data_IF_292094896136
#
_entry.id   IF_292094896136
#
_cell.length_a   1.000
_cell.length_b   1.000
_cell.length_c   1.000
_cell.angle_alpha   90.00
_cell.angle_beta   90.00
_cell.angle_gamma   90.00
#
_symmetry.space_group_name_H-M   'P 1'
#
loop_
_entity.id
_entity.type
_entity.pdbx_description
1 polymer ?
#
# COMPACT_ATOMS: atom_id res chain seq x y z
N UNK A 1 23.02 30.77 -5.25
CA UNK A 1 22.68 30.39 -6.75
C UNK A 1 22.30 30.43 -8.05
N UNK A 2 22.90 30.86 -9.47
CA UNK A 2 21.63 31.32 -9.79
C UNK A 2 20.80 30.66 -10.34
N UNK A 3 19.89 31.73 -10.67
CA UNK A 3 17.93 31.47 -10.86
C UNK A 3 18.25 30.53 -11.74
N UNK A 4 17.43 29.20 -11.79
CA UNK A 4 17.48 28.65 -12.87
C UNK A 4 16.18 28.06 -13.61
N UNK A 5 14.97 29.62 -13.41
CA UNK A 5 14.15 29.54 -13.42
C UNK A 5 13.44 30.92 -14.11
N UNK A 6 12.45 31.17 -14.71
CA UNK A 6 12.31 32.88 -15.44
C UNK A 6 11.40 33.26 -14.08
N UNK A 7 11.98 34.53 -13.93
CA UNK A 7 11.41 35.48 -12.91
C UNK A 7 9.98 35.78 -12.46
N UNK A 8 9.77 35.65 -13.92
CA UNK A 8 8.11 36.20 -14.38
C UNK A 8 7.58 34.88 -13.85
N UNK A 9 7.98 33.65 -13.82
CA UNK A 9 7.33 32.18 -13.11
C UNK A 9 6.58 32.58 -11.62
N UNK A 10 5.48 32.16 -11.94
CA UNK A 10 4.66 31.72 -10.49
C UNK A 10 3.89 30.61 -10.41
N UNK A 11 3.69 30.32 -9.07
CA UNK A 11 2.70 29.74 -9.23
C UNK A 11 1.18 29.93 -8.64
N UNK A 12 0.06 28.87 -8.80
CA UNK A 12 -1.35 29.57 -8.14
C UNK A 12 -1.44 28.48 -7.21
N UNK A 13 -2.09 28.71 -6.29
CA UNK A 13 -2.60 27.27 -5.32
C UNK A 13 -4.18 27.41 -5.59
N UNK A 14 -4.47 26.16 -6.06
CA UNK A 14 -6.31 25.68 -6.69
C UNK A 14 -6.49 24.52 -5.73
N UNK A 15 -7.84 24.54 -5.09
CA UNK A 15 -8.27 23.29 -4.47
C UNK A 15 -8.12 22.04 -5.43
N UNK A 16 -7.90 20.68 -4.74
CA UNK A 16 -7.67 19.86 -5.33
C UNK A 16 -9.12 19.11 -5.12
N UNK A 17 -10.00 18.68 -6.33
CA UNK A 17 -9.55 18.25 -7.68
C UNK A 17 -9.29 19.12 -8.86
N UNK A 18 -10.01 20.12 -8.81
CA UNK A 18 -9.65 21.13 -10.19
C UNK A 18 -8.77 21.02 -10.10
N UNK A 19 -7.17 21.34 -9.25
CA UNK A 19 -5.97 21.49 -9.65
C UNK A 19 -5.28 20.37 -10.80
N UNK A 20 -5.92 19.45 -10.50
CA UNK A 20 -5.38 17.81 -10.97
C UNK A 20 -6.36 18.41 -12.53
N UNK A 21 -7.40 18.30 -12.63
CA UNK A 21 -8.22 18.40 -13.81
C UNK A 21 -7.60 19.64 -14.63
N UNK A 22 -7.19 20.73 -13.81
CA UNK A 22 -6.45 21.47 -15.07
C UNK A 22 -5.09 20.26 -15.45
N UNK A 23 -4.17 20.18 -15.07
CA UNK A 23 -3.62 19.31 -15.46
C UNK A 23 -3.28 18.28 -16.32
N UNK A 24 -4.98 17.91 -15.95
CA UNK A 24 -4.89 16.48 -17.32
C UNK A 24 -5.84 16.79 -18.41
N UNK A 25 -5.99 18.40 -18.55
CA UNK A 25 -6.76 19.15 -19.52
C UNK A 25 -8.45 19.03 -19.61
N UNK A 26 -8.80 18.38 -18.63
CA UNK A 26 -10.48 18.42 -17.94
C UNK A 26 -10.69 19.37 -18.46
N UNK A 27 -10.17 20.53 -17.33
CA UNK A 27 -10.52 22.12 -16.63
C UNK A 27 -9.91 22.59 -17.92
N UNK A 28 -10.20 23.52 -18.88
CA UNK A 28 -9.47 24.37 -19.72
C UNK A 28 -9.96 25.84 -18.91
N UNK A 29 -10.08 26.20 -17.90
CA UNK A 29 -10.35 27.51 -17.26
C UNK A 29 -10.60 27.54 -16.09
N UNK A 30 -9.76 28.14 -15.16
CA UNK A 30 -9.86 28.26 -13.91
C UNK A 30 -10.32 30.03 -13.73
N UNK A 31 -11.63 29.70 -12.49
CA UNK A 31 -12.29 31.02 -12.38
C UNK A 31 -11.76 31.58 -11.15
N UNK A 32 -11.65 33.05 -10.86
CA UNK A 32 -11.36 33.89 -9.96
C UNK A 32 -12.31 34.96 -9.71
N UNK A 33 -12.44 35.78 -8.80
CA UNK A 33 -13.27 36.67 -8.62
C UNK A 33 -12.17 37.93 -9.08
N UNK A 34 -11.07 38.28 -8.92
CA UNK A 34 -10.28 39.43 -9.85
C UNK A 34 -9.94 38.82 -10.92
N UNK A 35 -9.58 39.61 -12.00
CA UNK A 35 -8.95 39.19 -13.01
C UNK A 35 -7.63 39.35 -12.67
N UNK A 36 -6.84 39.05 -14.19
CA UNK A 36 -5.05 38.84 -14.63
C UNK A 36 -4.91 39.25 -15.96
N UNK A 37 -3.84 39.93 -16.15
CA UNK A 37 -3.25 40.39 -17.34
C UNK A 37 -1.93 39.29 -17.33
N UNK A 38 -1.56 38.52 -16.06
CA UNK A 38 -0.80 37.52 -16.59
C UNK A 38 -0.81 36.56 -17.84
N UNK A 39 0.62 36.38 -18.21
CA UNK A 39 0.14 35.64 -19.74
C UNK A 39 1.63 34.83 -19.54
N UNK A 40 1.31 33.17 -19.92
CA UNK A 40 2.60 32.20 -19.94
C UNK A 40 2.14 30.93 -18.99
N UNK A 41 3.37 30.32 -18.62
CA UNK A 41 3.38 29.96 -18.20
C UNK A 41 3.55 29.64 -16.39
N UNK A 42 2.52 28.93 -15.38
CA UNK A 42 2.01 29.26 -14.14
C UNK A 42 2.49 27.74 -13.53
N UNK A 43 2.91 27.55 -12.31
CA UNK A 43 2.79 26.03 -11.44
C UNK A 43 1.42 26.18 -10.96
N UNK A 44 1.07 25.06 -10.93
CA UNK A 44 -0.10 24.72 -10.42
C UNK A 44 0.12 23.71 -9.57
N UNK A 45 0.17 24.32 -8.20
CA UNK A 45 -0.73 24.13 -6.85
C UNK A 45 -1.47 22.97 -6.43
N UNK A 46 -1.59 22.27 -5.57
CA UNK A 46 -2.66 21.26 -4.96
C UNK A 46 -2.67 21.91 -3.52
N UNK A 47 -3.98 22.59 -3.25
CA UNK A 47 -3.73 23.12 -1.74
C UNK A 47 -4.60 22.17 -0.96
N UNK A 48 -4.26 22.43 0.40
CA UNK A 48 -4.21 21.12 1.28
C UNK A 48 -5.95 21.07 1.96
N UNK A 49 -6.70 22.12 1.17
CA UNK A 49 -8.42 22.08 1.37
C UNK A 49 -8.69 20.70 1.01
N UNK A 50 -9.92 20.55 1.63
CA UNK A 50 -10.83 19.28 1.53
C UNK A 50 -12.38 19.58 0.85
N UNK A 51 -12.40 21.22 0.55
CA UNK A 51 -13.81 21.56 0.82
C UNK A 51 -14.33 21.10 -1.04
N UNK A 52 -13.46 21.10 -2.02
CA UNK A 52 -14.05 20.58 -3.35
C UNK A 52 -13.82 19.23 -3.67
N UNK A 53 -13.41 18.34 -2.58
CA UNK A 53 -13.43 16.47 -2.71
C UNK A 53 -14.78 15.99 -3.85
N UNK A 54 -16.13 16.60 -3.64
CA UNK A 54 -17.14 16.06 -3.74
C UNK A 54 -17.22 16.21 -5.65
N UNK A 55 -16.18 16.72 -6.49
CA UNK A 55 -15.60 17.03 -7.69
C UNK A 55 -14.65 16.29 -8.05
N UNK A 56 -14.24 15.01 -7.20
CA UNK A 56 -13.46 14.27 -7.54
C UNK A 56 -14.05 12.90 -8.58
N UNK A 57 -15.21 12.84 -8.19
CA UNK A 57 -16.25 11.75 -9.37
C UNK A 57 -16.71 12.47 -10.73
N UNK A 58 -16.99 13.60 -10.56
CA UNK A 58 -16.95 14.40 -12.03
C UNK A 58 -15.73 14.32 -12.40
N UNK A 59 -14.63 14.62 -12.37
CA UNK A 59 -13.51 14.53 -13.11
C UNK A 59 -13.11 13.29 -12.97
N UNK A 60 -13.47 11.94 -12.94
CA UNK A 60 -12.84 10.47 -12.67
C UNK A 60 -11.73 10.27 -12.15
N UNK A 61 -11.17 10.87 -11.32
CA UNK A 61 -10.08 11.24 -10.29
C UNK A 61 -10.24 10.40 -9.13
N UNK A 62 -9.55 9.62 -8.80
CA UNK A 62 -9.18 8.83 -7.66
C UNK A 62 -8.61 9.92 -6.33
N UNK A 63 -9.32 9.30 -5.20
CA UNK A 63 -8.95 10.37 -4.15
C UNK A 63 -7.59 9.86 -3.90
N UNK A 64 -6.82 8.78 -4.25
CA UNK A 64 -5.37 7.81 -3.65
C UNK A 64 -4.46 8.28 -4.72
N UNK A 65 -5.09 9.28 -5.77
CA UNK A 65 -4.04 9.76 -6.60
C UNK A 65 -3.66 11.22 -6.19
N UNK A 66 -4.48 12.01 -5.84
CA UNK A 66 -4.37 13.53 -5.21
C UNK A 66 -3.41 13.11 -3.78
N UNK A 67 -2.48 13.99 -4.13
CA UNK A 67 -1.50 14.93 -3.74
C UNK A 67 -1.68 16.23 -3.46
N UNK A 68 -1.95 16.92 -1.77
CA UNK A 68 -2.08 18.23 -1.75
C UNK A 68 -0.88 18.50 -0.85
N UNK A 69 -0.88 19.71 -1.12
CA UNK A 69 0.56 20.54 -0.68
C UNK A 69 1.92 20.57 -1.47
N UNK A 70 1.31 20.40 -2.62
CA UNK A 70 2.45 19.99 -3.60
C UNK A 70 2.17 20.75 -5.03
N UNK A 71 3.44 21.19 -5.34
CA UNK A 71 3.09 21.19 -7.03
C UNK A 71 3.02 19.63 -7.84
N UNK A 72 2.00 19.67 -8.54
CA UNK A 72 1.46 18.86 -8.80
C UNK A 72 1.76 19.06 -10.54
N UNK A 73 1.61 20.39 -11.10
CA UNK A 73 2.24 20.24 -12.61
C UNK A 73 1.99 22.06 -13.02
N UNK A 74 1.99 22.37 -14.50
CA UNK A 74 1.96 23.78 -15.08
C UNK A 74 0.72 24.08 -15.96
N UNK A 75 0.18 24.89 -16.63
CA UNK A 75 -0.72 25.30 -17.50
C UNK A 75 -0.02 27.12 -17.95
N UNK A 76 -0.30 26.68 -18.95
CA UNK A 76 -0.09 28.34 -19.98
C UNK A 76 -1.67 28.98 -19.62
N UNK A 77 -1.23 30.48 -18.99
CA UNK A 77 -2.57 31.75 -19.10
C UNK A 77 -2.79 31.96 -20.71
N UNK A 78 -3.47 31.86 -21.88
CA UNK A 78 -3.93 32.56 -22.63
C UNK A 78 -4.35 33.72 -22.66
N UNK A 79 -5.23 33.78 -22.06
CA UNK A 79 -6.30 34.45 -21.82
C UNK A 79 -7.19 34.49 -20.71
N UNK A 80 -7.85 35.72 -20.36
CA UNK A 80 -8.95 36.10 -19.28
C UNK A 80 -9.85 36.85 -19.22
N UNK A 81 -11.13 36.56 -19.25
CA UNK A 81 -12.44 37.23 -19.72
C UNK A 81 -13.54 36.45 -18.45
N UNK A 82 -14.58 38.02 -18.53
CA UNK A 82 -15.14 37.86 -17.70
C UNK A 82 -16.85 37.20 -17.68
N UNK A 83 -17.07 35.89 -16.95
CA UNK A 83 -17.93 34.81 -17.25
C UNK A 83 -18.68 35.59 -16.39
N UNK A 84 -20.13 35.66 -17.57
CA UNK A 84 -21.46 36.30 -17.02
C UNK A 84 -22.51 35.45 -15.89
N UNK A 85 -21.93 33.96 -16.58
CA UNK A 85 -22.75 32.36 -15.80
C UNK A 85 -22.28 32.50 -14.05
N UNK A 86 -20.85 32.45 -14.07
CA UNK A 86 -20.22 32.25 -12.99
C UNK A 86 -19.66 33.72 -12.06
N UNK A 87 -20.43 34.75 -12.84
CA UNK A 87 -20.21 35.82 -12.21
C UNK A 87 -18.99 36.09 -11.34
N UNK A 88 -17.34 35.83 -12.13
CA UNK A 88 -16.29 35.85 -11.74
C UNK A 88 -15.72 35.70 -13.29
N UNK A 89 -14.46 35.93 -13.00
CA UNK A 89 -13.17 36.38 -14.55
C UNK A 89 -12.66 34.64 -14.60
N UNK A 90 -12.51 34.07 -15.68
CA UNK A 90 -12.25 32.77 -16.28
C UNK A 90 -10.80 32.75 -16.64
N UNK A 91 -9.93 32.50 -16.18
CA UNK A 91 -8.46 32.24 -16.86
C UNK A 91 -8.19 31.01 -17.68
N UNK A 92 -8.11 31.63 -18.82
CA UNK A 92 -8.02 30.36 -19.63
C UNK A 92 -6.52 29.62 -19.78
N UNK A 93 -6.72 28.62 -19.91
CA UNK A 93 -5.99 27.84 -19.62
C UNK A 93 -5.74 26.74 -20.96
N UNK A 94 -4.08 26.52 -21.16
CA UNK A 94 -3.59 25.92 -22.51
C UNK A 94 -1.93 24.88 -21.90
N UNK A 95 -2.12 24.30 -23.07
CA UNK A 95 -0.61 23.10 -22.38
C UNK A 95 -0.62 22.99 -21.34
N UNK A 96 -1.59 22.32 -21.00
CA UNK A 96 -1.26 21.58 -19.56
C UNK A 96 -0.62 20.19 -19.42
N UNK A 97 -0.02 20.14 -18.18
CA UNK A 97 1.12 19.33 -17.88
C UNK A 97 1.14 18.73 -16.60
N UNK A 98 0.76 17.53 -16.23
CA UNK A 98 1.14 17.06 -14.97
C UNK A 98 2.36 16.43 -15.07
N UNK A 99 2.89 16.40 -13.75
CA UNK A 99 4.22 16.11 -13.42
C UNK A 99 4.16 14.08 -13.30
N UNK A 100 5.30 13.79 -13.28
CA UNK A 100 5.07 12.23 -12.75
C UNK A 100 5.45 12.55 -11.74
N UNK A 101 5.85 13.15 -10.86
CA UNK A 101 6.07 12.71 -9.67
C UNK A 101 5.58 14.44 -8.80
N UNK A 102 4.79 14.52 -7.89
CA UNK A 102 4.83 15.48 -7.61
C UNK A 102 5.01 16.51 -6.54
N UNK A 103 5.77 17.88 -6.70
CA UNK A 103 6.47 18.49 -5.76
C UNK A 103 6.19 18.48 -4.04
N UNK A 104 6.20 17.66 -3.46
CA UNK A 104 5.46 17.72 -1.77
C UNK A 104 6.28 19.03 -0.96
N UNK A 105 5.85 19.33 0.26
CA UNK A 105 5.91 19.74 1.06
C UNK A 105 6.03 21.31 0.76
N UNK A 106 5.37 21.71 -0.23
CA UNK A 106 5.44 23.52 -0.68
C UNK A 106 4.01 23.67 -0.26
N UNK A 107 4.06 24.82 0.86
CA UNK A 107 3.20 25.26 1.14
C UNK A 107 2.40 26.02 0.08
N UNK A 108 1.38 26.33 0.22
CA UNK A 108 0.94 27.23 -1.02
C UNK A 108 0.18 28.59 -0.39
N UNK A 109 0.15 29.44 -1.32
CA UNK A 109 0.06 31.15 -0.55
C UNK A 109 -1.38 31.36 -0.44
N UNK A 110 -1.92 32.14 0.20
CA UNK A 110 -3.23 33.00 -0.22
C UNK A 110 -3.37 34.44 -1.28
N UNK A 111 -2.38 34.38 -1.69
CA UNK A 111 -2.14 35.50 -2.80
C UNK A 111 -2.46 34.47 -3.99
N UNK A 112 -3.04 35.66 -5.00
CA UNK A 112 -3.81 34.23 -6.29
C UNK A 112 -2.23 33.97 -6.83
N UNK A 113 -1.48 34.85 -7.17
CA UNK A 113 -0.22 34.10 -7.69
C UNK A 113 1.00 34.20 -7.06
N UNK A 114 2.10 33.68 -6.96
CA UNK A 114 3.10 33.41 -5.70
C UNK A 114 4.19 32.95 -6.11
N UNK A 115 5.40 33.35 -5.75
CA UNK A 115 6.57 33.36 -6.25
C UNK A 115 7.81 32.68 -5.12
N UNK A 116 8.85 31.81 -5.56
CA UNK A 116 9.40 31.27 -4.84
C UNK A 116 10.70 32.42 -3.73
N UNK A 117 9.75 33.03 -3.15
CA UNK A 117 10.98 34.03 -2.38
C UNK A 117 11.50 32.99 -1.05
N UNK A 118 10.78 31.84 -0.51
CA UNK A 118 11.66 30.97 0.50
C UNK A 118 12.55 30.03 -0.10
N UNK A 119 13.55 29.64 0.22
CA UNK A 119 15.10 28.72 -0.52
C UNK A 119 14.00 27.56 -0.41
N UNK A 120 13.57 26.61 -0.12
CA UNK A 120 12.78 25.74 -0.06
C UNK A 120 11.90 25.89 -1.44
N UNK A 121 10.84 27.18 -1.75
CA UNK A 121 9.97 27.21 -3.14
C UNK A 121 10.88 27.84 -4.30
N UNK A 122 12.06 28.11 -4.11
CA UNK A 122 13.49 28.27 -5.05
C UNK A 122 13.73 26.98 -5.53
N UNK A 123 14.20 25.96 -4.55
CA UNK A 123 14.50 24.46 -5.62
C UNK A 123 13.28 23.73 -5.93
N UNK A 124 11.92 24.10 -5.73
CA UNK A 124 10.59 23.40 -5.87
C UNK A 124 10.00 24.61 -7.50
N UNK A 125 10.88 25.33 -7.17
CA UNK A 125 10.52 25.77 -8.89
C UNK A 125 11.42 25.63 -9.92
N UNK A 126 12.71 25.72 -10.03
CA UNK A 126 13.87 24.81 -10.03
C UNK A 126 13.38 23.28 -10.92
N UNK A 127 13.28 22.44 -9.86
CA UNK A 127 12.61 21.40 -10.27
C UNK A 127 11.49 21.17 -11.30
N UNK A 128 10.06 21.93 -10.76
CA UNK A 128 8.98 21.95 -11.89
C UNK A 128 9.48 22.82 -12.95
N UNK A 129 10.40 24.14 -13.21
CA UNK A 129 10.96 24.20 -14.32
C UNK A 129 11.58 23.66 -14.87
N UNK A 130 12.29 22.44 -14.97
CA UNK A 130 13.54 21.65 -15.57
C UNK A 130 12.55 21.09 -16.29
N UNK A 131 10.94 20.37 -15.46
CA UNK A 131 10.17 19.11 -15.76
C UNK A 131 9.56 19.82 -17.06
N UNK A 132 9.03 20.74 -17.00
CA UNK A 132 7.96 21.94 -18.16
C UNK A 132 9.27 21.58 -19.24
N UNK A 133 10.55 22.39 -19.12
CA UNK A 133 11.44 22.31 -20.21
C UNK A 133 11.59 21.00 -20.82
N UNK A 134 11.72 19.90 -20.09
CA UNK A 134 11.94 18.66 -20.91
C UNK A 134 10.83 18.44 -21.53
N UNK A 135 9.59 18.28 -20.87
CA UNK A 135 8.24 17.98 -21.39
C UNK A 135 8.06 19.40 -22.55
N UNK A 136 8.38 20.14 -22.85
CA UNK A 136 8.04 21.64 -23.71
C UNK A 136 9.34 21.07 -24.73
N UNK A 137 10.71 20.83 -24.46
CA UNK A 137 11.65 20.23 -25.65
C UNK A 137 11.29 18.80 -26.33
N UNK A 138 10.33 17.94 -25.89
CA UNK A 138 10.17 17.02 -26.84
C UNK A 138 9.16 17.33 -28.18
N UNK A 139 7.99 18.67 -27.53
CA UNK A 139 7.32 19.48 -28.55
C UNK A 139 7.76 20.40 -29.68
N UNK A 140 9.08 20.77 -28.93
CA UNK A 140 9.76 21.86 -29.49
C UNK A 140 10.79 21.33 -30.53
N UNK A 141 10.60 19.99 -31.45
CA UNK A 141 11.29 19.73 -32.87
C UNK A 141 10.80 20.17 -34.01
N UNK A 142 11.87 20.65 -34.65
CA UNK A 142 11.85 21.56 -36.20
C UNK A 142 10.71 21.21 -36.90
N UNK A 143 9.84 22.07 -37.69
CA UNK A 143 8.71 21.25 -38.36
C UNK A 143 9.47 20.17 -39.46
N UNK A 144 10.83 20.60 -39.69
CA UNK A 144 11.37 19.66 -41.09
C UNK A 144 11.90 18.05 -40.33
N UNK A 145 11.53 17.79 -38.55
CA UNK A 145 11.79 16.31 -38.59
C UNK A 145 10.73 15.82 -37.41
N UNK A 146 9.55 16.48 -38.16
CA UNK A 146 8.15 15.39 -37.18
C UNK A 146 8.71 14.42 -38.34
N UNK A 147 9.17 13.38 -37.45
CA UNK A 147 8.49 11.73 -37.51
C UNK A 147 7.61 11.43 -36.97
N UNK A 148 6.55 10.93 -38.49
CA UNK A 148 5.02 10.97 -38.50
C UNK A 148 4.37 10.02 -37.09
N UNK A 149 4.83 9.69 -36.24
CA UNK A 149 4.62 8.49 -35.48
C UNK A 149 4.82 9.05 -33.82
N UNK A 150 5.04 9.75 -33.21
CA UNK A 150 4.91 10.18 -32.08
C UNK A 150 4.06 11.48 -31.69
N UNK A 151 2.21 11.17 -31.56
CA UNK A 151 1.86 11.82 -30.76
C UNK A 151 1.56 11.38 -29.75
N UNK A 152 1.57 11.96 -28.30
CA UNK A 152 1.93 11.40 -27.39
C UNK A 152 0.45 11.16 -26.96
N UNK A 153 0.41 9.30 -26.36
CA UNK A 153 -0.73 8.66 -26.00
C UNK A 153 -0.85 7.79 -27.51
N UNK A 154 -0.79 8.60 -28.44
CA UNK A 154 -0.96 7.32 -29.79
C UNK A 154 -0.07 7.19 -30.37
N UNK A 155 0.03 5.78 -30.88
CA UNK A 155 0.86 4.99 -32.03
C UNK A 155 0.10 5.30 -33.01
N UNK A 156 0.65 5.53 -34.05
CA UNK A 156 0.84 5.94 -35.94
C UNK A 156 1.12 4.53 -36.54
N UNK A 157 0.28 3.78 -37.93
CA UNK A 157 0.48 3.18 -38.44
C UNK A 157 0.21 3.71 -39.48
N UNK A 158 1.12 3.18 -40.79
CA UNK A 158 0.69 3.20 -42.17
C UNK A 158 0.13 2.23 -42.79
N UNK A 159 -1.22 2.21 -43.07
CA UNK A 159 -1.91 0.63 -43.89
C UNK A 159 -2.03 1.24 -45.24
N UNK A 160 -0.80 -0.14 -45.90
CA UNK A 160 -0.30 0.18 -47.25
C UNK A 160 -1.97 -0.35 -48.06
N UNK A 161 -2.54 -1.37 -47.64
CA UNK A 161 -3.94 -2.01 -47.70
C UNK A 161 -4.89 -1.39 -48.42
N UNK A 162 -5.20 -0.70 -48.06
CA UNK A 162 -6.45 0.38 -47.57
C UNK A 162 -6.77 1.25 -48.47
N UNK A 163 -5.49 2.27 -49.38
CA UNK A 163 -4.92 3.58 -50.50
C UNK A 163 -6.17 3.58 -51.23
N UNK A 164 -6.92 4.02 -51.70
CA UNK A 164 -7.43 4.39 -52.63
C UNK A 164 -6.42 5.79 -53.34
N UNK A 165 -6.35 5.99 -54.74
CA UNK A 165 -5.91 6.73 -55.34
C UNK A 165 -5.85 8.03 -54.60
N UNK A 166 -4.91 8.70 -54.20
CA UNK A 166 -4.75 9.78 -53.87
C UNK A 166 -5.08 9.63 -52.14
N UNK A 167 -5.26 8.66 -51.26
CA UNK A 167 -5.71 8.63 -49.92
C UNK A 167 -4.57 7.61 -49.10
N UNK A 168 -3.71 8.52 -48.18
CA UNK A 168 -2.71 7.04 -47.02
C UNK A 168 -3.63 6.91 -46.76
N UNK A 169 -3.81 5.82 -45.72
CA UNK A 169 -4.75 5.60 -44.37
C UNK A 169 -3.47 4.99 -43.53
N UNK A 170 -3.85 5.38 -42.42
CA UNK A 170 -3.41 5.30 -41.19
C UNK A 170 -4.27 4.57 -39.92
N UNK A 171 -3.48 3.31 -39.43
CA UNK A 171 -4.31 3.18 -38.24
C UNK A 171 -3.38 4.47 -37.00
N UNK A 172 -4.93 4.66 -36.21
CA UNK A 172 -4.24 5.09 -34.80
C UNK A 172 -4.73 4.73 -33.46
N UNK A 173 -3.89 3.80 -32.63
CA UNK A 173 -3.90 3.24 -32.15
C UNK A 173 -3.17 3.71 -30.51
N UNK A 174 -4.03 3.04 -29.06
CA UNK A 174 -3.51 3.50 -27.76
C UNK A 174 -2.12 3.19 -27.76
N UNK A 175 -1.25 4.71 -27.54
CA UNK A 175 0.58 3.85 -27.40
C UNK A 175 0.78 2.79 -26.54
N UNK A 176 0.16 2.51 -25.17
CA UNK A 176 0.40 1.67 -24.34
C UNK A 176 -0.06 0.01 -24.46
N UNK A 177 -1.38 0.35 -24.95
CA UNK A 177 -2.18 -0.69 -24.88
C UNK A 177 -2.22 -1.26 -26.46
N UNK A 178 -1.35 -0.56 -27.22
CA UNK A 178 -1.12 -1.07 -29.17
C UNK A 178 -2.93 -1.44 -29.37
N UNK A 179 -4.38 -0.65 -28.74
CA UNK A 179 -5.53 -1.04 -29.14
C UNK A 179 -6.05 -0.04 -30.22
N UNK A 180 -6.50 -0.78 -31.55
CA UNK A 180 -6.71 0.08 -32.35
C UNK A 180 -8.15 1.03 -32.08
N UNK A 181 -7.65 2.23 -32.00
CA UNK A 181 -8.61 3.44 -31.35
C UNK A 181 -9.55 3.84 -32.91
N UNK A 182 -9.24 4.60 -34.03
CA UNK A 182 -9.55 4.77 -35.20
C UNK A 182 -8.78 4.78 -36.40
N UNK A 183 -9.46 5.53 -37.55
CA UNK A 183 -8.67 5.46 -38.59
C UNK A 183 -8.65 7.10 -39.27
N UNK A 184 -7.46 7.62 -39.92
CA UNK A 184 -7.31 8.38 -40.12
C UNK A 184 -6.50 8.56 -41.69
N UNK A 185 -6.93 9.41 -42.38
CA UNK A 185 -6.33 9.82 -44.40
C UNK A 185 -5.67 10.77 -44.48
N UNK A 186 -4.52 10.72 -44.73
CA UNK A 186 -3.50 11.97 -45.82
C UNK A 186 -4.38 12.08 -47.03
N UNK A 187 -5.09 13.04 -47.36
CA UNK A 187 -4.87 13.73 -48.53
C UNK A 187 -4.45 14.93 -48.96
N UNK A 188 -4.03 15.50 -50.31
CA UNK A 188 -3.33 16.74 -50.95
C UNK A 188 -3.48 17.87 -50.16
N UNK A 189 -4.49 17.99 -49.51
CA UNK A 189 -5.38 19.33 -48.97
C UNK A 189 -5.23 19.06 -47.14
N UNK A 190 -4.96 18.30 -47.05
CA UNK A 190 -5.19 17.86 -45.38
C UNK A 190 -5.05 16.55 -44.79
N UNK A 191 -5.26 16.49 -44.16
CA UNK A 191 -5.60 15.51 -42.80
C UNK A 191 -6.99 15.10 -42.76
N UNK A 192 -7.66 14.19 -42.40
CA UNK A 192 -9.38 13.68 -42.27
C UNK A 192 -9.26 12.29 -41.48
N UNK A 193 -10.69 12.07 -40.77
CA UNK A 193 -10.76 10.77 -40.34
C UNK A 193 -12.51 9.94 -40.65
N UNK A 194 -12.27 9.02 -40.53
CA UNK A 194 -13.96 8.01 -41.12
C UNK A 194 -15.05 8.85 -40.42
N UNK A 195 -14.86 9.14 -39.43
CA UNK A 195 -16.22 9.93 -38.31
C UNK A 195 -17.00 11.13 -39.06
N UNK A 196 -16.25 12.13 -39.16
CA UNK A 196 -16.42 13.52 -39.58
C UNK A 196 -15.72 13.72 -40.67
N UNK A 197 -15.38 13.33 -41.37
CA UNK A 197 -15.02 13.48 -43.14
C UNK A 197 -14.14 14.97 -43.34
N UNK A 198 -14.21 15.23 -42.25
CA UNK A 198 -14.12 17.21 -42.31
C UNK A 198 -12.26 17.38 -42.82
N UNK A 199 -11.55 17.98 -43.16
CA UNK A 199 -10.08 18.25 -43.35
C UNK A 199 -9.91 19.25 -42.99
N UNK A 200 -8.67 18.85 -42.03
CA UNK A 200 -7.65 19.78 -41.49
C UNK A 200 -6.67 19.43 -41.80
N UNK A 201 -5.97 21.15 -41.53
CA UNK A 201 -4.53 21.35 -41.75
C UNK A 201 -3.19 20.31 -40.65
N UNK A 202 -3.83 19.84 -40.04
CA UNK A 202 -3.26 19.54 -38.42
C UNK A 202 -3.55 17.98 -38.23
N UNK A 203 -1.91 16.67 -37.90
CA UNK A 203 -2.70 15.55 -37.70
C UNK A 203 -3.24 15.54 -36.28
N UNK A 204 -3.17 16.78 -35.52
CA UNK A 204 -3.44 16.47 -34.04
C UNK A 204 -4.60 17.25 -33.80
N UNK A 205 -5.50 18.03 -34.96
CA UNK A 205 -6.51 18.13 -34.89
C UNK A 205 -7.25 17.41 -35.41
N UNK A 206 -7.14 16.90 -35.82
CA UNK A 206 -7.90 15.43 -36.65
C UNK A 206 -8.21 13.99 -35.89
N UNK A 207 -6.92 14.17 -34.97
CA UNK A 207 -7.38 13.03 -33.77
C UNK A 207 -7.87 13.67 -32.88
N UNK A 208 -7.76 14.62 -31.65
CA UNK A 208 -8.63 15.40 -31.25
C UNK A 208 -9.95 15.05 -31.75
N UNK A 209 -10.66 15.27 -32.92
CA UNK A 209 -11.89 15.28 -32.84
C UNK A 209 -12.23 14.05 -33.56
N UNK A 210 -11.56 13.23 -33.79
CA UNK A 210 -11.67 11.84 -34.14
C UNK A 210 -11.69 10.75 -32.53
N UNK A 211 -11.27 11.24 -32.00
CA UNK A 211 -11.09 11.05 -29.95
C UNK A 211 -12.96 11.42 -29.17
N UNK A 212 -12.62 13.29 -29.40
CA UNK A 212 -13.95 13.62 -29.01
C UNK A 212 -15.63 12.45 -29.62
N UNK A 213 -15.23 12.21 -31.20
CA UNK A 213 -16.22 11.52 -31.78
C UNK A 213 -16.26 9.92 -31.06
N UNK A 214 -15.34 9.43 -30.72
CA UNK A 214 -15.67 8.35 -30.29
C UNK A 214 -15.46 8.24 -28.73
N UNK A 215 -15.38 9.18 -28.01
CA UNK A 215 -16.13 9.51 -26.75
C UNK A 215 -17.67 9.87 -26.76
N UNK A 216 -17.84 10.67 -27.31
CA UNK A 216 -19.53 10.35 -28.04
C UNK A 216 -20.30 9.25 -27.96
N UNK A 217 -19.44 8.33 -28.98
CA UNK A 217 -19.85 6.86 -29.30
C UNK A 217 -20.31 6.17 -28.35
N UNK A 218 -19.25 6.36 -27.55
CA UNK A 218 -19.14 5.70 -25.88
C UNK A 218 -20.02 5.87 -25.00
N UNK A 219 -20.24 7.36 -24.85
CA UNK A 219 -21.62 7.76 -23.73
C UNK A 219 -22.40 7.79 -24.45
N UNK A 220 -22.55 7.44 -25.94
CA UNK A 220 -24.02 7.02 -26.57
C UNK A 220 -24.40 5.29 -26.50
N UNK A 221 -23.32 4.70 -25.63
CA UNK A 221 -23.67 3.07 -25.94
C UNK A 221 -23.59 3.05 -24.91
N UNK A 222 -23.10 3.98 -23.33
CA UNK A 222 -23.33 3.61 -22.19
C UNK A 222 -25.13 2.94 -21.81
N UNK A 223 -25.98 3.90 -22.30
CA UNK A 223 -27.42 2.98 -21.52
C UNK A 223 -28.13 2.11 -22.43
N UNK A 224 -27.34 1.76 -23.27
CA UNK A 224 -27.41 0.16 -23.60
C UNK A 224 -27.21 -0.43 -23.09
N UNK A 225 -28.23 -1.92 -22.78
CA UNK A 225 -28.17 -2.53 -21.87
C UNK A 225 -28.50 -3.90 -22.24
N UNK A 226 -27.31 -4.78 -22.22
CA UNK A 226 -27.45 -6.18 -22.63
C UNK A 226 -28.90 -7.49 -21.57
N UNK A 227 -29.21 -7.46 -22.36
CA UNK A 227 -30.25 -8.83 -21.89
C UNK A 227 -30.32 -9.95 -22.08
N UNK A 228 -29.87 -9.94 -22.89
CA UNK A 228 -29.64 -11.54 -23.13
C UNK A 228 -27.87 -12.12 -23.92
N UNK A 229 -27.48 -13.08 -23.71
CA UNK A 229 -26.35 -13.86 -24.30
C UNK A 229 -26.78 -14.90 -25.05
N UNK A 230 -26.85 -15.06 -25.93
CA UNK A 230 -26.97 -16.48 -26.42
C UNK A 230 -25.71 -17.18 -27.80
N UNK A 231 -25.08 -17.89 -27.20
CA UNK A 231 -23.63 -18.26 -27.57
C UNK A 231 -22.89 -17.38 -28.49
N UNK A 232 -23.62 -16.71 -29.92
CA UNK A 232 -22.50 -15.98 -30.26
C UNK A 232 -23.76 -14.58 -30.78
N UNK A 233 -24.65 -14.42 -30.15
CA UNK A 233 -25.71 -13.31 -30.02
C UNK A 233 -26.12 -12.57 -28.84
N UNK A 234 -26.06 -11.18 -28.63
CA UNK A 234 -26.56 -10.35 -27.98
C UNK A 234 -27.17 -9.59 -28.15
N UNK A 235 -28.63 -9.86 -27.07
CA UNK A 235 -29.95 -8.77 -27.21
C UNK A 235 -29.50 -7.66 -26.16
N UNK A 236 -29.41 -6.21 -27.19
CA UNK A 236 -29.05 -5.10 -26.55
C UNK A 236 -30.30 -4.42 -25.94
N UNK A 237 -30.49 -3.65 -25.52
CA UNK A 237 -31.38 -3.18 -25.39
C UNK A 237 -31.40 -1.19 -25.53
N UNK A 238 -31.64 -0.61 -26.04
CA UNK A 238 -31.83 0.92 -25.65
C UNK A 238 -32.92 1.52 -24.67
N UNK A 239 -32.63 2.09 -23.27
CA UNK A 239 -33.45 2.36 -22.82
C UNK A 239 -34.22 3.66 -23.14
N UNK A 240 -33.21 4.57 -23.88
CA UNK A 240 -33.99 5.94 -24.15
C UNK A 240 -35.20 6.02 -25.47
N UNK A 241 -34.95 4.47 -26.38
CA UNK A 241 -36.05 4.43 -27.13
C UNK A 241 -37.24 2.92 -27.06
N UNK A 242 -36.63 2.52 -25.85
CA UNK A 242 -37.28 0.99 -25.49
C UNK A 242 -37.00 -0.25 -26.51
N UNK A 243 -36.12 0.29 -27.99
CA UNK A 243 -35.90 -0.87 -29.42
C UNK A 243 -34.71 -2.03 -28.37
N UNK A 244 -34.80 -2.98 -29.12
CA UNK A 244 -34.13 -4.49 -28.97
C UNK A 244 -33.20 -4.45 -30.21
N UNK A 245 -31.88 -4.63 -30.01
CA UNK A 245 -31.13 -5.31 -31.18
C UNK A 245 -30.41 -6.20 -31.15
N UNK A 246 -30.10 -6.87 -32.15
CA UNK A 246 -29.59 -8.19 -32.09
C UNK A 246 -28.12 -7.78 -32.59
N UNK A 247 -27.03 -8.67 -31.96
CA UNK A 247 -25.26 -7.82 -32.24
C UNK A 247 -24.97 -9.43 -32.52
N UNK A 248 -24.54 -9.39 -33.45
CA UNK A 248 -23.40 -10.51 -33.54
C UNK A 248 -22.33 -10.40 -33.86
N UNK A 249 -21.04 -10.72 -32.88
CA UNK A 249 -19.75 -9.71 -32.69
C UNK A 249 -18.85 -10.60 -33.83
N UNK A 250 -19.00 -11.88 -34.27
CA UNK A 250 -18.23 -12.44 -35.15
C UNK A 250 -18.73 -12.33 -36.68
N UNK A 251 -19.68 -11.48 -36.61
CA UNK A 251 -19.89 -11.76 -38.25
C UNK A 251 -19.45 -11.28 -39.35
N UNK A 252 -18.39 -12.29 -40.13
CA UNK A 252 -16.97 -12.62 -41.05
C UNK A 252 -17.17 -11.61 -42.08
N UNK A 253 -18.25 -11.14 -42.54
CA UNK A 253 -18.35 -10.19 -43.05
C UNK A 253 -18.47 -8.44 -42.86
N UNK A 254 -17.77 -7.90 -42.42
CA UNK A 254 -17.38 -6.57 -42.40
C UNK A 254 -18.26 -5.48 -42.83
N UNK A 255 -19.02 -6.27 -44.14
CA UNK A 255 -19.51 -5.50 -44.87
C UNK A 255 -21.24 -5.55 -44.62
N UNK A 256 -21.55 -6.50 -43.99
CA UNK A 256 -22.73 -7.06 -43.46
C UNK A 256 -23.26 -6.22 -42.03
N UNK A 257 -24.42 -5.29 -42.70
CA UNK A 257 -24.94 -4.56 -41.37
C UNK A 257 -25.01 -4.93 -39.87
N UNK A 258 -24.61 -5.05 -39.09
CA UNK A 258 -25.37 -5.08 -37.63
C UNK A 258 -26.88 -4.16 -38.10
N UNK A 259 -27.67 -5.25 -37.68
CA UNK A 259 -29.35 -5.03 -37.90
C UNK A 259 -29.77 -3.62 -37.50
N UNK A 260 -29.05 -3.05 -36.41
CA UNK A 260 -29.49 -1.89 -35.50
C UNK A 260 -28.77 -0.78 -36.80
N UNK A 261 -29.16 -0.86 -38.19
CA UNK A 261 -29.38 0.49 -39.10
C UNK A 261 -28.04 1.28 -38.74
N UNK A 262 -27.17 1.49 -37.84
CA UNK A 262 -25.98 2.18 -37.50
C UNK A 262 -25.03 2.14 -38.81
N UNK A 263 -25.66 1.94 -40.17
CA UNK A 263 -24.85 1.12 -41.37
C UNK A 263 -23.67 2.39 -42.00
N UNK A 264 -23.18 3.41 -41.43
CA UNK A 264 -22.67 4.50 -42.14
C UNK A 264 -20.74 4.38 -42.25
N UNK A 265 -20.47 3.36 -41.30
CA UNK A 265 -18.96 2.75 -41.04
C UNK A 265 -18.71 1.83 -41.21
N UNK A 266 -17.87 1.67 -42.05
CA UNK A 266 -16.71 0.26 -42.48
C UNK A 266 -15.44 0.26 -41.83
N UNK A 267 -15.63 -0.92 -40.91
CA UNK A 267 -14.20 -0.62 -40.19
C UNK A 267 -13.75 -0.33 -38.62
N UNK A 268 -15.16 0.37 -38.15
CA UNK A 268 -15.31 0.68 -36.73
C UNK A 268 -16.17 0.44 -35.99
N UNK A 269 -16.10 -0.74 -34.65
CA UNK A 269 -17.01 -0.98 -33.76
C UNK A 269 -18.19 -0.44 -33.99
N UNK A 270 -19.28 -0.65 -34.19
CA UNK A 270 -20.68 0.11 -33.74
C UNK A 270 -21.01 -0.04 -32.56
N UNK A 271 -22.14 0.68 -32.13
CA UNK A 271 -22.22 1.17 -31.02
C UNK A 271 -22.71 -0.15 -29.71
N UNK A 272 -23.42 -0.96 -30.41
CA UNK A 272 -23.55 -2.34 -29.62
C UNK A 272 -22.81 -3.06 -29.58
N UNK A 273 -21.71 -3.31 -30.21
CA UNK A 273 -20.01 -3.59 -30.04
C UNK A 273 -19.34 -3.02 -28.55
N UNK A 274 -19.34 -1.90 -28.85
CA UNK A 274 -18.77 -1.26 -27.63
C UNK A 274 -19.53 -1.43 -26.41
N UNK A 275 -20.87 -1.53 -26.56
CA UNK A 275 -21.48 -1.72 -24.87
C UNK A 275 -21.65 -3.13 -25.02
N UNK A 276 -21.25 -4.24 -25.61
CA UNK A 276 -20.98 -6.15 -25.61
C UNK A 276 -19.22 -5.82 -24.86
N UNK A 277 -18.71 -4.64 -25.48
CA UNK A 277 -17.42 -5.09 -24.57
C UNK A 277 -16.98 -4.67 -23.36
N UNK A 278 -17.54 -3.21 -23.13
CA UNK A 278 -17.92 -2.73 -22.05
C UNK A 278 -18.38 -3.52 -20.73
N UNK A 279 -19.84 -3.94 -21.41
CA UNK A 279 -20.34 -5.24 -20.58
C UNK A 279 -19.64 -6.42 -20.35
N UNK A 280 -18.78 -7.09 -20.89
CA UNK A 280 -17.75 -8.12 -20.13
C UNK A 280 -16.83 -7.84 -19.81
N UNK A 281 -15.83 -6.47 -20.24
CA UNK A 281 -14.77 -5.71 -19.50
C UNK A 281 -15.82 -5.85 -17.85
N UNK A 282 -16.59 -5.16 -17.64
CA UNK A 282 -17.13 -5.03 -16.18
C UNK A 282 -17.56 -6.75 -15.14
N UNK A 283 -17.74 -7.23 -16.20
CA UNK A 283 -18.08 -8.57 -15.56
C UNK A 283 -16.71 -9.72 -15.57
N UNK A 284 -15.56 -9.08 -16.36
CA UNK A 284 -14.25 -9.49 -15.70
C UNK A 284 -13.64 -8.69 -14.48
N UNK A 285 -13.90 -7.28 -14.51
CA UNK A 285 -13.72 -7.03 -13.14
C UNK A 285 -14.51 -7.23 -11.93
N UNK A 286 -15.30 -7.59 -12.38
CA UNK A 286 -16.51 -7.80 -11.44
C UNK A 286 -15.84 -9.05 -10.76
N UNK A 287 -15.68 -9.46 -11.50
CA UNK A 287 -15.13 -11.21 -10.98
C UNK A 287 -13.61 -11.09 -10.45
N UNK A 288 -13.09 -10.26 -10.65
CA UNK A 288 -11.35 -10.73 -10.12
C UNK A 288 -11.64 -9.55 -8.67
N UNK A 289 -12.22 -8.45 -8.53
CA UNK A 289 -12.26 -7.81 -7.45
C UNK A 289 -12.87 -8.95 -6.15
N UNK A 290 -14.06 -9.76 -6.67
CA UNK A 290 -14.37 -10.97 -5.86
C UNK A 290 -13.08 -11.19 -5.24
N UNK A 291 -12.68 -12.09 -6.03
CA UNK A 291 -11.26 -12.97 -5.93
C UNK A 291 -10.42 -12.18 -5.17
N UNK A 292 -9.83 -10.98 -5.20
CA UNK A 292 -9.16 -10.13 -4.27
C UNK A 292 -9.72 -10.08 -2.78
N UNK A 293 -10.95 -9.69 -2.90
CA UNK A 293 -11.82 -9.41 -1.76
C UNK A 293 -11.78 -11.42 -0.68
N UNK A 294 -12.06 -12.56 -1.46
CA UNK A 294 -11.29 -13.72 -1.26
C UNK A 294 -10.51 -14.16 -1.02
N UNK A 295 -8.97 -13.53 -1.28
CA UNK A 295 -8.05 -13.75 -0.36
C UNK A 295 -7.40 -12.73 0.52
N UNK A 296 -7.97 -11.67 0.54
CA UNK A 296 -8.25 -10.79 1.66
C UNK A 296 -8.31 -11.42 3.12
N UNK A 297 -10.08 -12.13 2.65
CA UNK A 297 -10.40 -12.46 4.08
C UNK A 297 -9.68 -13.87 4.30
N UNK A 298 -9.20 -14.80 3.65
CA UNK A 298 -8.18 -16.06 3.85
C UNK A 298 -7.02 -15.32 4.70
N UNK A 299 -6.44 -14.44 4.02
CA UNK A 299 -5.31 -13.56 5.06
C UNK A 299 -5.24 -13.44 6.00
N UNK A 300 -6.54 -12.60 6.68
CA UNK A 300 -6.79 -12.21 7.76
C UNK A 300 -7.21 -13.17 8.56
N UNK A 301 -7.96 -14.32 8.26
CA UNK A 301 -8.17 -15.56 8.96
C UNK A 301 -7.02 -16.41 8.92
N UNK A 302 -5.72 -16.16 8.91
CA UNK A 302 -4.55 -16.82 8.91
C UNK A 302 -3.54 -16.07 10.13
N UNK A 303 -3.97 -14.93 10.23
CA UNK A 303 -3.03 -13.75 11.45
C UNK A 303 -3.23 -13.71 12.81
N UNK A 304 -5.15 -14.75 13.27
CA UNK A 304 -5.40 -14.44 14.64
C UNK A 304 -4.63 -15.81 15.27
N UNK A 305 -3.56 -16.03 15.79
CA UNK A 305 -2.74 -16.59 16.66
C UNK A 305 -3.82 -16.96 17.72
N UNK A 306 -4.48 -18.04 18.08
CA UNK A 306 -5.09 -18.30 19.22
C UNK A 306 -4.60 -17.78 20.27
N UNK A 307 -5.13 -16.61 20.79
CA UNK A 307 -4.62 -16.50 22.30
C UNK A 307 -4.54 -17.40 23.70
N UNK A 308 -3.09 -17.26 24.50
CA UNK A 308 -2.91 -17.85 25.17
C UNK A 308 -4.14 -17.92 26.25
N UNK A 309 -4.61 -19.74 26.74
CA UNK A 309 -6.10 -19.38 27.97
C UNK A 309 -5.24 -19.93 29.00
N UNK A 310 -5.68 -18.95 29.63
CA UNK A 310 -5.33 -19.30 31.11
C UNK A 310 -5.92 -20.19 32.09
N UNK A 311 -5.87 -21.11 32.59
CA UNK A 311 -6.29 -22.25 32.91
C UNK A 311 -5.68 -22.03 34.79
N UNK A 312 -6.80 -22.22 35.42
CA UNK A 312 -6.97 -21.99 36.81
C UNK A 312 -7.33 -23.74 36.95
N UNK A 313 -6.34 -24.19 38.07
CA UNK A 313 -6.13 -25.42 38.61
C UNK A 313 -6.28 -25.15 40.03
N UNK A 314 -7.07 -26.41 40.67
CA UNK A 314 -6.85 -26.28 42.39
C UNK A 314 -6.40 -27.79 42.55
N UNK A 315 -4.90 -27.33 43.07
CA UNK A 315 -4.46 -28.82 43.46
C UNK A 315 -4.56 -29.52 44.96
N UNK A 316 -5.60 -28.54 45.75
CA UNK A 316 -6.01 -29.11 47.04
C UNK A 316 -7.57 -29.49 46.58
N UNK A 317 -8.22 -29.40 45.92
CA UNK A 317 -9.47 -29.49 45.44
C UNK A 317 -10.38 -28.24 45.60
N UNK A 318 -9.76 -27.12 46.68
CA UNK A 318 -10.85 -26.45 47.60
C UNK A 318 -10.52 -24.87 47.28
N UNK A 319 -9.55 -24.60 48.11
CA UNK A 319 -9.14 -23.31 48.40
C UNK A 319 -8.59 -22.38 47.85
N UNK A 320 -7.13 -23.40 47.13
CA UNK A 320 -5.75 -22.66 46.51
C UNK A 320 -5.97 -23.16 45.35
N UNK A 321 -5.50 -22.31 44.51
CA UNK A 321 -5.99 -22.30 42.69
C UNK A 321 -4.60 -21.53 42.58
N UNK A 322 -4.31 -22.55 41.08
CA UNK A 322 -3.69 -21.73 40.56
C UNK A 322 -3.12 -21.40 38.80
N UNK A 323 -3.21 -20.68 38.75
CA UNK A 323 -3.31 -19.62 37.14
C UNK A 323 -2.20 -19.97 36.40
N UNK A 324 -2.42 -20.63 35.41
CA UNK A 324 -1.26 -21.43 34.61
C UNK A 324 -1.84 -21.49 32.81
N UNK A 325 -0.33 -20.85 32.31
CA UNK A 325 -0.38 -20.92 30.90
C UNK A 325 0.49 -21.77 30.22
N UNK A 326 0.32 -22.67 29.37
CA UNK A 326 1.15 -23.74 28.80
C UNK A 326 1.94 -24.80 29.86
N UNK A 327 1.46 -24.78 30.97
CA UNK A 327 1.59 -25.83 32.48
C UNK A 327 2.16 -24.71 33.17
N UNK A 328 2.58 -23.48 32.73
CA UNK A 328 3.68 -22.45 33.57
C UNK A 328 2.56 -21.62 34.97
N UNK A 329 3.14 -21.88 36.02
CA UNK A 329 2.05 -20.85 36.84
C UNK A 329 2.81 -19.71 37.02
N UNK A 330 1.66 -18.87 36.52
CA UNK A 330 1.62 -17.07 36.89
C UNK A 330 1.03 -16.27 37.65
N UNK A 331 0.57 -17.09 38.46
CA UNK A 331 -0.25 -16.54 39.96
C UNK A 331 -0.85 -17.97 40.77
N UNK A 332 -1.04 -17.68 41.54
CA UNK A 332 -1.65 -18.40 43.07
C UNK A 332 -2.93 -17.75 43.26
N UNK A 333 -3.97 -18.02 44.04
CA UNK A 333 -5.40 -17.85 44.60
C UNK A 333 -5.09 -18.58 46.28
N UNK A 334 -4.79 -18.19 47.48
CA UNK A 334 -4.77 -18.87 48.56
C UNK A 334 -6.16 -18.45 49.13
N UNK A 335 -6.63 -18.92 50.41
CA UNK A 335 -7.56 -18.74 50.99
C UNK A 335 -7.06 -18.01 52.37
N UNK A 336 -7.08 -16.94 53.24
CA UNK A 336 -7.01 -16.87 54.37
C UNK A 336 -8.50 -16.54 55.17
N UNK A 337 -8.49 -17.27 56.00
CA UNK A 337 -9.43 -17.85 57.00
C UNK A 337 -9.50 -16.64 58.21
N UNK A 338 -8.45 -15.77 58.76
CA UNK A 338 -8.36 -14.60 59.30
C UNK A 338 -8.88 -13.30 58.90
N UNK A 339 -8.87 -12.92 57.80
CA UNK A 339 -9.36 -12.10 56.73
C UNK A 339 -10.95 -12.15 56.83
N UNK A 340 -12.00 -11.37 57.64
CA UNK A 340 -13.39 -11.24 57.65
C UNK A 340 -13.72 -10.81 56.39
N UNK A 341 -13.81 -10.22 55.48
CA UNK A 341 -14.28 -9.15 54.20
C UNK A 341 -13.35 -9.77 52.80
N UNK A 342 -12.36 -9.98 52.92
CA UNK A 342 -11.36 -10.49 51.51
C UNK A 342 -10.62 -11.31 51.99
N UNK A 343 -11.30 -12.77 51.83
CA UNK A 343 -10.37 -13.92 51.80
C UNK A 343 -9.53 -14.96 50.86
N UNK A 344 -9.97 -14.31 49.65
CA UNK A 344 -8.73 -14.62 48.84
C UNK A 344 -7.81 -13.33 47.86
N UNK A 345 -6.79 -14.19 48.48
CA UNK A 345 -5.46 -13.63 48.07
C UNK A 345 -4.80 -14.51 46.63
N UNK A 346 -4.30 -13.36 45.92
CA UNK A 346 -4.05 -13.53 44.47
C UNK A 346 -1.77 -12.92 45.01
N UNK A 347 -1.51 -14.06 44.80
CA UNK A 347 0.24 -14.08 44.77
C UNK A 347 0.67 -14.29 43.41
N UNK A 348 2.04 -13.58 42.86
CA UNK A 348 2.75 -13.65 42.31
C UNK A 348 4.10 -13.82 42.88
N UNK A 349 4.61 -15.48 42.49
CA UNK A 349 6.37 -15.51 43.26
C UNK A 349 5.95 -15.31 44.75
N UNK A 350 4.54 -15.85 45.22
CA UNK A 350 4.15 -15.68 46.99
C UNK A 350 4.62 -14.64 47.28
N UNK A 351 4.78 -13.38 46.55
CA UNK A 351 4.01 -12.17 46.91
C UNK A 351 3.07 -11.31 46.63
N UNK A 352 1.88 -11.43 47.95
CA UNK A 352 0.76 -10.95 47.80
C UNK A 352 0.98 -9.60 47.14
N UNK A 353 -0.73 -9.82 45.82
CA UNK A 353 -0.64 -8.68 44.91
C UNK A 353 -2.12 -8.05 45.31
N UNK A 354 -2.98 -8.75 45.73
CA UNK A 354 -4.53 -8.40 45.61
C UNK A 354 -5.22 -9.39 46.31
N UNK A 355 -6.29 -9.15 47.32
CA UNK A 355 -7.68 -9.55 48.19
C UNK A 355 -8.88 -9.13 46.90
N UNK A 356 -9.41 -10.13 46.88
CA UNK A 356 -11.20 -10.37 46.70
C UNK A 356 -11.47 -11.08 47.75
N UNK A 357 -12.86 -10.64 47.71
CA UNK A 357 -14.03 -11.53 48.68
C UNK A 357 -14.83 -12.35 48.24
N UNK A 358 -14.23 -12.71 47.23
CA UNK A 358 -14.89 -14.24 46.14
C UNK A 358 -14.14 -14.40 45.21
N UNK A 359 -13.65 -15.84 45.13
CA UNK A 359 -12.52 -16.53 44.50
C UNK A 359 -12.84 -16.21 42.82
N UNK A 360 -14.05 -15.84 42.17
CA UNK A 360 -14.69 -15.96 40.90
C UNK A 360 -13.72 -14.23 40.57
N UNK A 361 -13.64 -13.38 41.84
CA UNK A 361 -13.08 -11.96 41.75
C UNK A 361 -11.44 -11.95 41.70
N UNK A 362 -11.07 -12.89 42.50
CA UNK A 362 -9.50 -13.04 41.88
C UNK A 362 -9.15 -13.97 40.79
N UNK A 363 -9.98 -14.87 40.53
CA UNK A 363 -10.02 -14.97 39.02
C UNK A 363 -9.69 -13.88 37.52
N UNK A 364 -10.83 -13.20 37.79
CA UNK A 364 -10.98 -12.28 37.08
C UNK A 364 -10.12 -11.07 37.26
N UNK A 365 -9.58 -10.76 38.14
CA UNK A 365 -8.35 -9.93 38.67
C UNK A 365 -6.99 -10.48 38.05
N UNK A 366 -6.70 -11.75 37.84
CA UNK A 366 -5.84 -12.24 37.11
C UNK A 366 -5.95 -12.26 35.59
N UNK A 367 -7.10 -12.08 35.26
CA UNK A 367 -7.84 -12.38 34.00
C UNK A 367 -7.44 -10.95 33.17
N UNK A 368 -7.87 -10.06 33.75
CA UNK A 368 -8.10 -8.64 33.41
C UNK A 368 -6.62 -8.42 33.39
N UNK A 369 -5.79 -8.33 34.43
CA UNK A 369 -4.41 -7.98 34.78
C UNK A 369 -3.32 -8.26 33.52
N UNK A 370 -3.71 -10.29 33.36
CA UNK A 370 -2.74 -10.77 31.98
C UNK A 370 -2.83 -10.47 31.19
N UNK A 371 -4.29 -10.02 30.64
CA UNK A 371 -4.64 -9.43 29.10
C UNK A 371 -4.40 -8.19 28.99
N UNK A 372 -4.34 -7.03 30.02
CA UNK A 372 -3.68 -5.60 29.91
C UNK A 372 -1.72 -5.88 29.90
N UNK A 373 -1.10 -7.06 30.26
CA UNK A 373 0.12 -7.16 30.40
C UNK A 373 0.65 -6.38 31.57
N UNK A 374 -0.11 -6.17 33.03
CA UNK A 374 0.24 -5.34 33.84
C UNK A 374 0.26 -6.55 35.58
N UNK A 375 -0.32 -7.94 35.04
CA UNK A 375 0.02 -8.45 35.92
C UNK A 375 1.89 -8.68 36.32
N UNK A 376 1.75 -8.43 37.78
CA UNK A 376 3.54 -8.54 38.15
C UNK A 376 3.93 -9.78 37.39
N UNK A 377 5.30 -9.56 36.94
CA UNK A 377 6.12 -10.62 36.76
C UNK A 377 6.86 -11.41 37.66
N UNK A 378 7.13 -12.53 38.34
CA UNK A 378 7.66 -13.25 38.54
C UNK A 378 9.23 -12.62 38.24
N UNK A 379 9.72 -11.54 39.31
CA UNK A 379 11.22 -11.32 39.17
C UNK A 379 12.33 -12.74 39.70
N UNK A 380 12.76 -13.23 38.43
CA UNK A 380 13.98 -14.52 38.88
C UNK A 380 14.57 -13.73 39.17
N UNK A 381 14.83 -14.15 40.73
CA UNK A 381 16.00 -13.57 41.56
C UNK A 381 17.23 -13.48 40.45
N UNK A 382 18.09 -12.64 40.34
CA UNK A 382 19.21 -12.14 39.79
C UNK A 382 20.62 -13.08 40.16
N UNK A 383 20.44 -13.89 40.04
CA UNK A 383 22.08 -14.72 40.78
C UNK A 383 23.12 -14.21 39.94
N UNK A 384 24.03 -13.81 41.20
CA UNK A 384 25.46 -13.02 40.66
C UNK A 384 26.16 -14.32 39.53
N UNK A 385 26.77 -14.21 39.36
CA UNK A 385 27.56 -14.87 38.15
C UNK A 385 28.57 -15.97 39.03
N UNK A 386 28.07 -17.07 38.87
CA UNK A 386 29.20 -18.45 39.72
C UNK A 386 30.54 -18.10 38.58
N UNK A 387 31.65 -17.86 39.61
CA UNK A 387 32.70 -18.36 38.98
C UNK A 387 33.20 -19.48 39.60
N UNK A 388 33.98 -20.17 38.28
CA UNK A 388 34.65 -21.41 38.85
C UNK A 388 36.48 -21.33 38.36
N UNK A 389 36.94 -21.63 39.69
CA UNK A 389 38.51 -21.51 40.02
C UNK A 389 39.07 -22.52 39.67
N UNK A 390 39.81 -22.84 38.56
CA UNK A 390 40.63 -24.35 38.75
C UNK A 390 41.60 -23.82 39.93
N UNK A 391 41.80 -24.98 41.07
CA UNK A 391 42.68 -25.46 41.95
C UNK A 391 43.59 -26.93 41.51
N UNK A 392 44.55 -27.20 40.94
CA UNK A 392 45.20 -27.93 40.49
C UNK A 392 46.37 -28.16 42.05
N UNK A 393 45.73 -29.22 43.12
CA UNK A 393 46.46 -30.05 44.06
C UNK A 393 46.85 -31.11 43.53
N UNK A 394 47.78 -31.97 42.78
CA UNK A 394 48.24 -32.80 42.48
C UNK A 394 49.08 -33.82 44.15
N UNK A 395 48.52 -34.76 44.87
CA UNK A 395 49.28 -35.59 45.71
C UNK A 395 49.55 -36.86 44.70
N UNK A 396 50.69 -37.57 44.93
CA UNK A 396 50.81 -39.08 44.73
C UNK A 396 49.78 -40.14 45.04
N UNK A 397 48.42 -39.36 45.48
CA UNK A 397 47.31 -40.68 45.54
C UNK A 397 46.22 -40.52 44.73
N UNK A 398 45.94 -39.69 43.93
CA UNK A 398 44.96 -38.91 43.03
C UNK A 398 44.84 -37.17 42.70
N UNK A 399 43.91 -37.19 41.79
CA UNK A 399 43.43 -36.06 41.42
C UNK A 399 42.40 -35.22 42.69
N UNK A 400 42.35 -34.45 43.13
CA UNK A 400 41.70 -33.67 43.77
C UNK A 400 40.80 -32.23 43.67
N UNK A 401 39.58 -32.35 43.37
CA UNK A 401 39.37 -30.74 42.68
C UNK A 401 38.44 -29.91 43.80
N UNK A 402 38.95 -28.97 43.77
CA UNK A 402 37.71 -28.15 44.60
C UNK A 402 37.12 -27.41 44.29
N UNK A 403 35.26 -27.66 45.04
CA UNK A 403 34.89 -26.20 44.16
C UNK A 403 34.54 -25.19 45.38
N UNK A 404 34.06 -23.75 44.79
CA UNK A 404 34.50 -22.68 45.80
C UNK A 404 32.86 -21.67 44.78
N UNK A 405 32.56 -21.04 45.67
CA UNK A 405 31.46 -19.75 45.11
C UNK A 405 31.80 -18.94 46.52
N UNK A 406 32.01 -17.78 45.93
CA UNK A 406 32.03 -16.91 46.39
C UNK A 406 33.13 -16.70 47.03
N UNK A 407 34.52 -17.67 46.97
CA UNK A 407 35.62 -17.77 47.85
C UNK A 407 35.22 -18.56 48.97
N UNK A 408 33.92 -19.81 49.61
CA UNK A 408 33.49 -20.82 50.33
C UNK A 408 33.62 -21.65 49.70
N UNK A 409 34.18 -22.58 50.36
CA UNK A 409 34.74 -23.83 50.13
C UNK A 409 33.08 -24.67 50.18
N UNK A 410 32.63 -25.37 48.94
CA UNK A 410 31.15 -25.72 48.77
C UNK A 410 31.36 -27.41 48.53
N UNK A 411 32.68 -28.06 48.66
CA UNK A 411 32.45 -29.01 48.08
C UNK A 411 34.45 -30.21 47.62
N UNK A 412 34.44 -31.20 47.35
CA UNK A 412 35.69 -31.64 46.84
C UNK A 412 34.72 -32.75 45.68
N UNK A 413 35.71 -33.13 44.95
CA UNK A 413 35.63 -34.07 43.84
C UNK A 413 37.07 -35.01 44.09
N UNK A 414 36.94 -36.28 44.41
CA UNK A 414 37.77 -37.33 44.32
C UNK A 414 38.46 -37.81 42.85
N UNK A 415 39.26 -38.03 41.75
CA UNK A 415 39.27 -39.09 41.03
C UNK A 415 40.38 -40.15 41.53
N UNK A 416 40.02 -41.43 41.72
CA UNK A 416 40.99 -41.88 41.35
C UNK A 416 41.37 -42.79 39.83
N UNK A 417 42.37 -42.77 39.95
CA UNK A 417 43.48 -43.25 38.20
C UNK A 417 43.45 -44.60 38.53
N UNK A 418 42.72 -45.08 38.36
CA UNK A 418 41.82 -46.42 37.99
C UNK A 418 41.52 -45.99 36.26
N UNK A 419 41.58 -46.73 35.79
CA UNK A 419 41.54 -46.59 34.19
C UNK A 419 40.64 -48.53 34.15
N UNK A 420 39.93 -47.74 33.67
CA UNK A 420 38.96 -49.07 32.70
C UNK A 420 37.84 -49.71 33.41
N UNK A 421 36.75 -49.01 34.36
CA UNK A 421 35.55 -49.07 34.23
C UNK A 421 34.84 -48.10 35.68
N UNK A 422 33.74 -47.95 34.99
CA UNK A 422 32.82 -46.40 35.66
C UNK A 422 31.76 -47.52 36.28
N UNK A 423 32.22 -48.28 37.66
CA UNK A 423 31.33 -48.22 38.78
C UNK A 423 31.85 -47.30 39.79
N UNK A 424 30.79 -46.51 40.25
CA UNK A 424 30.21 -45.77 41.28
C UNK A 424 30.15 -46.55 42.56
N UNK A 425 31.85 -47.37 42.84
CA UNK A 425 31.96 -47.52 43.96
C UNK A 425 32.13 -46.86 44.95
N UNK A 426 31.29 -46.21 45.75
CA UNK A 426 30.52 -45.95 47.25
C UNK A 426 29.81 -44.21 47.08
N UNK A 427 28.46 -44.76 47.21
CA UNK A 427 27.15 -44.17 47.16
C UNK A 427 27.33 -42.81 48.11
N UNK A 428 27.88 -41.92 48.66
CA UNK A 428 27.57 -41.00 49.15
C UNK A 428 27.85 -39.56 49.02
N UNK A 429 27.10 -38.71 48.85
CA UNK A 429 27.37 -37.33 48.30
C UNK A 429 27.53 -36.50 49.78
N UNK A 430 28.70 -35.88 49.60
CA UNK A 430 28.76 -35.50 51.29
C UNK A 430 29.36 -33.69 50.98
N UNK A 431 28.17 -33.00 51.95
CA UNK A 431 28.14 -31.56 52.33
C UNK A 431 29.75 -31.21 52.98
N UNK A 432 30.05 -30.01 53.16
CA UNK A 432 31.29 -29.21 53.60
C UNK A 432 31.41 -29.58 54.85
N UNK A 433 30.12 -29.80 55.71
CA UNK A 433 30.32 -30.37 56.80
C UNK A 433 30.03 -31.74 57.39
N UNK A 434 30.82 -32.26 56.17
CA UNK A 434 30.56 -34.11 56.44
C UNK A 434 29.31 -34.50 56.18
N UNK A 435 28.69 -34.36 56.12
CA UNK A 435 27.10 -35.29 56.21
C UNK A 435 26.56 -35.75 54.38
N UNK A 436 26.55 -37.01 54.86
CA UNK A 436 26.33 -37.69 53.64
C UNK A 436 24.89 -37.96 53.01
N UNK A 437 25.17 -38.34 51.73
CA UNK A 437 23.50 -38.30 51.35
C UNK A 437 23.10 -39.77 50.41
N UNK A 438 22.43 -39.99 50.30
CA UNK A 438 22.24 -41.25 49.10
C UNK A 438 21.92 -41.03 47.86
N UNK A 439 21.32 -39.66 47.79
CA UNK A 439 20.51 -39.38 46.42
C UNK A 439 21.13 -37.73 45.98
N UNK A 440 21.65 -37.42 44.98
CA UNK A 440 21.78 -36.30 44.51
C UNK A 440 20.85 -35.17 44.76
N UNK A 441 19.64 -35.67 44.36
CA UNK A 441 18.03 -34.63 44.71
C UNK A 441 17.89 -33.89 46.24
N UNK A 442 18.35 -34.73 47.25
CA UNK A 442 18.35 -34.40 48.55
C UNK A 442 19.29 -32.95 49.41
N UNK A 443 20.53 -33.00 48.36
CA UNK A 443 21.16 -32.00 48.51
C UNK A 443 20.98 -30.59 48.11
N UNK A 444 19.92 -30.11 47.58
CA UNK A 444 19.29 -29.17 47.78
C UNK A 444 20.09 -28.24 46.98
N UNK A 445 21.41 -28.27 46.38
CA UNK A 445 21.83 -27.92 45.05
C UNK A 445 21.86 -28.61 44.01
N UNK A 446 21.27 -27.68 43.22
CA UNK A 446 20.90 -28.59 41.76
C UNK A 446 22.44 -28.35 41.12
N UNK A 447 23.78 -29.04 41.11
CA UNK A 447 24.48 -29.27 40.61
C UNK A 447 24.38 -29.89 38.64
N UNK A 448 24.35 -29.81 38.33
CA UNK A 448 24.00 -29.89 36.51
C UNK A 448 25.02 -31.14 36.38
N UNK A 449 24.84 -32.00 35.60
CA UNK A 449 25.67 -33.32 35.43
C UNK A 449 26.57 -32.89 34.63
N UNK A 450 27.66 -32.20 34.81
CA UNK A 450 29.00 -31.87 34.26
C UNK A 450 29.35 -32.90 33.57
N UNK A 451 29.28 -33.19 32.18
CA UNK A 451 29.88 -34.57 30.97
C UNK A 451 31.41 -33.93 30.80
N UNK A 452 32.06 -34.83 30.91
CA UNK A 452 33.96 -34.46 30.49
C UNK A 452 33.92 -33.83 29.55
N UNK A 453 32.66 -33.91 28.38
CA UNK A 453 32.52 -32.84 27.16
C UNK A 453 32.13 -31.25 27.49
N UNK A 454 31.58 -31.32 28.82
CA UNK A 454 31.28 -29.84 29.01
C UNK A 454 32.18 -29.05 29.74
N UNK A 455 33.35 -29.95 30.37
CA UNK A 455 34.76 -29.35 30.62
C UNK A 455 35.22 -28.95 30.16
N UNK A 456 35.78 -29.45 28.99
CA UNK A 456 36.70 -29.53 27.86
C UNK A 456 36.10 -28.04 26.98
N UNK A 457 34.92 -27.27 27.10
CA UNK A 457 34.44 -26.23 26.44
C UNK A 457 34.50 -24.84 26.76
N UNK A 458 34.47 -25.05 28.08
CA UNK A 458 34.74 -23.62 28.86
C UNK A 458 36.20 -22.87 28.97
N UNK A 459 37.11 -24.01 28.68
CA UNK A 459 38.50 -23.33 28.49
C UNK A 459 38.38 -22.70 26.91
N UNK A 460 37.84 -22.74 26.37
CA UNK A 460 37.86 -22.28 24.61
C UNK A 460 36.58 -20.77 24.54
N UNK A 461 36.55 -20.46 25.18
CA UNK A 461 35.91 -19.23 25.74
C UNK A 461 36.31 -18.29 26.07
#
# INVERSE_FOLDING_TARGET
MTQSYPESLKAISIHAPHAYAICMGIKVAEYRSQPTDRRGWILIHASGSKDSDHFLADYGISKDTIKRGAIIGAAQITDCTWDAEFGCYAYHLESPILLQEPIEGIKGCQAIFWGAKLTQNQAAFAIAWAMIKATTKADDISPEAIEEDSIPGYRIEYEPQCSEKDLHAYQVSDSLTHEPLFRIYKKPDGWTNELTKQIHNSLKLVIAEAREKTIERIERSRPLEVQQIDDDTFIVRNPSNGNHYVVRPQHPNPKERCECGDTYFRGVKCKHQIAQEDYLQQSITATIAQSELNQYIKQQAQEIAPEPQIQFTSPDGFYNWEAAIDGKTIATIHYDSEHLTQRYVVAVSGAEIHRANTQARAENYILWHYKQGTLPVAQEEKSEPCTIEDCNFIDEKGQQYVFRINNQLIGYIWLADDGDDWYSSQEYWTNSDGTKYDDWRECGLALARVTRKDLYQTVAA
#
